data_IF_327979681902
#
_entry.id   IF_327979681902
#
_cell.length_a   1.000
_cell.length_b   1.000
_cell.length_c   1.000
_cell.angle_alpha   90.00
_cell.angle_beta   90.00
_cell.angle_gamma   90.00
#
_symmetry.space_group_name_H-M   'P 1'
#
loop_
_entity.id
_entity.type
_entity.pdbx_description
1 polymer ?
#
# COMPACT_ATOMS: atom_id res chain seq x y z
N UNK A 1 -57.89 5.92 -26.69
CA UNK A 1 -56.64 5.15 -25.63
C UNK A 1 -55.88 3.95 -26.80
N UNK A 2 -55.06 4.40 -27.36
CA UNK A 2 -54.18 2.91 -28.12
C UNK A 2 -53.26 2.76 -27.22
N UNK A 3 -53.82 1.49 -26.73
CA UNK A 3 -52.89 0.29 -25.88
C UNK A 3 -51.47 -0.15 -26.51
N UNK A 4 -50.24 0.83 -26.61
CA UNK A 4 -48.96 0.25 -27.60
C UNK A 4 -48.62 -1.10 -26.94
N UNK A 5 -48.68 -2.29 -27.44
CA UNK A 5 -48.15 -3.79 -27.32
C UNK A 5 -46.63 -3.42 -26.98
N UNK A 6 -46.13 -3.19 -26.10
CA UNK A 6 -44.78 -3.52 -26.08
C UNK A 6 -44.28 -5.17 -25.98
N UNK A 7 -43.92 -5.43 -27.23
CA UNK A 7 -43.00 -6.14 -27.62
C UNK A 7 -42.19 -7.02 -26.65
N UNK A 8 -41.70 -8.13 -26.11
CA UNK A 8 -40.58 -8.43 -25.70
C UNK A 8 -39.20 -8.91 -26.58
N UNK A 9 -38.43 -7.65 -25.98
CA UNK A 9 -37.19 -7.70 -26.40
C UNK A 9 -36.59 -9.23 -26.38
N UNK A 10 -35.45 -9.79 -27.78
CA UNK A 10 -35.02 -11.03 -27.94
C UNK A 10 -33.98 -10.93 -27.22
N UNK A 11 -33.82 -12.20 -26.28
CA UNK A 11 -32.68 -13.01 -26.00
C UNK A 11 -31.53 -11.67 -25.81
N UNK A 12 -30.82 -11.82 -27.18
CA UNK A 12 -29.86 -11.15 -27.84
C UNK A 12 -29.54 -9.52 -27.89
N UNK A 13 -31.42 -8.96 -27.67
CA UNK A 13 -31.31 -7.80 -27.47
C UNK A 13 -31.14 -7.15 -26.44
N UNK A 14 -31.69 -8.07 -25.16
CA UNK A 14 -31.32 -7.81 -24.03
C UNK A 14 -30.15 -7.67 -23.04
N UNK A 15 -29.17 -8.93 -23.64
CA UNK A 15 -27.81 -8.78 -23.90
C UNK A 15 -27.40 -7.73 -23.80
N UNK A 16 -27.63 -7.34 -25.24
CA UNK A 16 -26.83 -5.90 -25.51
C UNK A 16 -27.39 -4.61 -24.30
N UNK A 17 -28.43 -4.88 -24.25
CA UNK A 17 -29.16 -3.90 -23.68
C UNK A 17 -28.24 -3.76 -21.85
N UNK A 18 -27.88 -4.92 -21.97
CA UNK A 18 -27.31 -4.85 -20.18
C UNK A 18 -25.83 -4.54 -20.11
N UNK A 19 -24.86 -4.85 -21.66
CA UNK A 19 -23.80 -4.20 -22.07
C UNK A 19 -23.74 -2.44 -21.62
N UNK A 20 -24.93 -2.65 -22.50
CA UNK A 20 -24.81 -1.01 -23.00
C UNK A 20 -25.35 -0.11 -21.29
N UNK A 21 -26.03 -0.68 -20.77
CA UNK A 21 -26.67 -0.22 -19.45
C UNK A 21 -24.91 -0.37 -18.03
N UNK A 22 -24.17 -1.19 -18.57
CA UNK A 22 -23.01 -1.45 -17.61
C UNK A 22 -22.12 -0.59 -18.36
N UNK A 23 -21.79 -0.51 -19.20
CA UNK A 23 -20.45 0.48 -19.80
C UNK A 23 -21.36 2.20 -19.72
N UNK A 24 -22.73 2.35 -19.10
CA UNK A 24 -23.07 3.43 -18.44
C UNK A 24 -23.09 3.96 -17.25
N UNK A 25 -23.08 2.62 -16.79
CA UNK A 25 -22.69 2.88 -15.30
C UNK A 25 -21.39 2.97 -14.81
N UNK A 26 -20.49 1.82 -15.48
CA UNK A 26 -19.01 2.43 -15.30
C UNK A 26 -18.17 3.46 -16.05
N UNK A 27 -18.81 4.36 -17.21
CA UNK A 27 -18.97 5.69 -17.37
C UNK A 27 -18.86 6.71 -16.55
N UNK A 28 -20.29 6.41 -15.70
CA UNK A 28 -20.56 7.62 -14.08
C UNK A 28 -20.28 7.22 -13.27
N UNK A 29 -19.39 5.66 -12.81
CA UNK A 29 -18.36 5.73 -11.39
C UNK A 29 -16.88 6.06 -11.73
N UNK A 30 -16.67 6.12 -13.41
CA UNK A 30 -14.99 7.05 -13.79
C UNK A 30 -15.39 8.29 -13.04
N UNK A 31 -16.50 8.76 -13.59
CA UNK A 31 -16.72 10.87 -13.97
C UNK A 31 -17.01 10.77 -12.25
N UNK A 32 -17.39 10.25 -10.98
CA UNK A 32 -17.69 10.26 -10.32
C UNK A 32 -16.36 10.22 -9.16
N UNK A 33 -15.46 9.46 -9.42
CA UNK A 33 -13.95 9.23 -8.98
C UNK A 33 -12.92 10.25 -9.57
N UNK A 34 -13.11 10.56 -10.82
CA UNK A 34 -12.52 11.60 -11.31
C UNK A 34 -12.79 13.18 -10.73
N UNK A 35 -13.99 13.68 -10.17
CA UNK A 35 -14.49 14.62 -9.84
C UNK A 35 -14.44 14.99 -8.09
N UNK A 36 -14.27 13.62 -7.23
CA UNK A 36 -14.31 13.64 -5.84
C UNK A 36 -12.36 13.87 -5.93
N UNK A 37 -11.78 13.77 -6.30
CA UNK A 37 -10.62 13.82 -5.90
C UNK A 37 -9.82 15.24 -6.09
N UNK A 38 -10.71 15.91 -6.02
CA UNK A 38 -10.19 17.77 -6.75
C UNK A 38 -10.76 18.46 -6.18
N UNK A 39 -12.41 18.16 -5.88
CA UNK A 39 -13.25 19.53 -4.76
C UNK A 39 -14.00 18.88 -4.09
N UNK A 40 -13.62 18.48 -2.75
CA UNK A 40 -14.50 18.13 -1.67
C UNK A 40 -16.03 19.04 -1.89
N UNK A 41 -17.17 18.35 -1.23
CA UNK A 41 -18.75 18.61 -1.60
C UNK A 41 -18.40 20.16 -1.16
N UNK A 42 -19.25 20.86 -2.33
CA UNK A 42 -19.27 22.43 -1.77
C UNK A 42 -20.89 22.45 -1.09
N UNK A 43 -20.98 21.97 -0.23
CA UNK A 43 -22.45 22.22 1.12
C UNK A 43 -23.04 23.50 0.83
N UNK A 44 -24.03 23.69 -0.36
CA UNK A 44 -24.75 24.97 -0.50
C UNK A 44 -26.07 24.45 -0.54
N UNK A 45 -26.54 24.58 0.41
CA UNK A 45 -27.72 24.68 0.72
C UNK A 45 -28.16 25.81 2.00
N UNK A 46 -27.82 27.03 2.35
CA UNK A 46 -28.55 28.35 3.43
C UNK A 46 -30.08 27.91 3.30
N UNK A 47 -31.02 27.66 3.92
CA UNK A 47 -32.01 28.16 4.01
C UNK A 47 -32.03 28.36 5.44
N UNK A 48 -31.78 29.14 6.87
CA UNK A 48 -32.70 30.25 6.99
C UNK A 48 -33.51 30.19 8.39
N UNK A 49 -32.89 30.85 9.35
CA UNK A 49 -33.46 30.77 10.97
C UNK A 49 -34.96 30.25 11.00
N UNK A 50 -34.68 29.91 12.60
CA UNK A 50 -35.01 30.35 13.82
C UNK A 50 -34.88 29.61 15.12
N UNK A 51 -34.13 30.80 16.12
CA UNK A 51 -33.71 29.99 17.09
C UNK A 51 -34.55 28.92 17.91
N UNK A 52 -34.09 27.63 18.55
CA UNK A 52 -34.49 26.92 19.43
C UNK A 52 -33.12 26.73 19.93
N UNK A 53 -32.65 26.59 21.70
CA UNK A 53 -31.62 25.78 22.29
C UNK A 53 -31.82 24.70 22.38
N UNK A 54 -31.11 23.89 21.37
CA UNK A 54 -31.24 22.34 21.30
C UNK A 54 -29.91 21.09 21.89
N UNK A 55 -29.75 20.67 22.79
CA UNK A 55 -29.09 20.19 23.59
C UNK A 55 -27.94 19.89 22.49
N UNK A 56 -26.70 19.21 23.28
CA UNK A 56 -25.67 18.76 21.86
C UNK A 56 -26.11 17.21 21.73
N UNK A 57 -26.60 17.64 20.49
CA UNK A 57 -26.69 16.19 20.00
C UNK A 57 -25.59 15.85 19.42
N UNK A 58 -24.66 14.36 20.01
CA UNK A 58 -23.63 14.12 19.36
C UNK A 58 -23.62 13.81 18.01
N UNK A 59 -23.37 14.28 17.04
CA UNK A 59 -23.78 13.91 15.62
C UNK A 59 -22.31 12.86 15.33
N UNK A 60 -23.20 11.65 15.23
CA UNK A 60 -21.68 10.56 15.18
C UNK A 60 -22.59 10.67 13.38
N UNK A 61 -22.01 11.75 12.25
CA UNK A 61 -21.46 11.62 11.34
C UNK A 61 -20.70 10.67 10.93
N UNK A 62 -20.50 9.60 11.02
CA UNK A 62 -19.71 8.66 10.79
C UNK A 62 -20.22 8.67 8.90
N UNK A 63 -19.06 9.56 7.66
CA UNK A 63 -19.75 9.24 6.98
C UNK A 63 -20.03 8.17 6.61
N UNK A 64 -21.32 8.00 5.49
CA UNK A 64 -21.63 6.71 4.79
C UNK A 64 -20.76 5.75 4.09
N UNK A 65 -19.64 6.72 3.60
CA UNK A 65 -18.25 6.36 2.56
C UNK A 65 -17.39 5.68 3.73
N UNK A 66 -17.13 6.04 5.18
CA UNK A 66 -16.49 6.00 6.03
C UNK A 66 -16.98 4.36 6.85
N UNK A 67 -18.19 4.31 6.99
CA UNK A 67 -19.17 2.81 6.80
C UNK A 67 -18.68 2.11 6.03
N UNK A 68 -18.53 2.28 4.65
CA UNK A 68 -18.69 1.47 3.67
C UNK A 68 -16.97 1.09 3.60
N UNK A 69 -16.30 1.92 3.73
CA UNK A 69 -14.47 1.64 4.11
C UNK A 69 -14.03 0.60 5.59
N UNK A 70 -14.75 0.81 6.29
CA UNK A 70 -14.73 0.31 7.62
C UNK A 70 -14.94 -1.51 7.62
N UNK A 71 -16.09 -1.53 6.65
CA UNK A 71 -17.01 -2.45 6.41
C UNK A 71 -16.16 -3.50 5.37
N UNK A 72 -15.79 -2.88 4.59
CA UNK A 72 -14.58 -3.18 3.98
C UNK A 72 -13.28 -4.16 4.58
N UNK A 73 -12.78 -2.96 5.15
CA UNK A 73 -11.64 -3.48 5.69
C UNK A 73 -12.19 -4.59 6.74
N UNK A 74 -13.81 -4.70 7.45
CA UNK A 74 -13.86 -5.91 8.47
C UNK A 74 -14.21 -6.72 7.68
N UNK A 75 -14.58 -6.67 6.22
CA UNK A 75 -14.61 -7.81 5.46
C UNK A 75 -13.25 -8.57 5.10
N UNK A 76 -12.19 -7.69 4.63
CA UNK A 76 -11.15 -8.22 4.19
C UNK A 76 -10.25 -9.13 5.24
N UNK A 77 -10.50 -8.15 6.23
CA UNK A 77 -9.55 -8.49 7.63
C UNK A 77 -10.62 -10.24 8.30
N UNK A 78 -12.02 -10.21 7.87
CA UNK A 78 -12.76 -11.71 8.07
C UNK A 78 -12.56 -12.47 7.08
N UNK A 79 -11.78 -12.19 5.93
CA UNK A 79 -11.07 -12.56 5.01
C UNK A 79 -9.94 -13.91 4.90
N UNK A 80 -8.93 -12.67 5.58
CA UNK A 80 -7.59 -12.70 5.95
C UNK A 80 -7.93 -13.78 7.20
N UNK A 81 -8.56 -13.94 8.37
CA UNK A 81 -8.53 -14.86 9.39
C UNK A 81 -8.81 -15.85 8.91
N UNK A 82 -9.81 -16.05 7.94
CA UNK A 82 -10.57 -17.57 7.45
C UNK A 82 -9.57 -17.84 6.87
N UNK A 83 -8.16 -17.73 6.00
CA UNK A 83 -7.38 -17.75 5.38
C UNK A 83 -6.37 -18.55 6.24
N UNK A 84 -6.51 -17.81 7.88
CA UNK A 84 -5.56 -17.97 8.84
C UNK A 84 -6.10 -19.39 9.47
N UNK A 85 -7.36 -19.51 9.28
CA UNK A 85 -8.18 -20.51 9.54
C UNK A 85 -7.61 -22.22 9.09
N UNK A 86 -7.55 -21.57 7.48
CA UNK A 86 -6.83 -22.97 7.21
C UNK A 86 -5.81 -23.62 7.68
N UNK A 87 -5.56 -22.47 9.05
CA UNK A 87 -4.24 -22.88 9.77
C UNK A 87 -4.68 -24.17 10.89
N UNK A 88 -6.32 -24.32 11.13
CA UNK A 88 -6.70 -25.41 11.95
C UNK A 88 -6.73 -26.98 11.32
N UNK A 89 -6.68 -26.57 9.89
CA UNK A 89 -6.12 -28.18 9.26
C UNK A 89 -4.58 -28.51 9.36
N UNK A 90 -3.93 -27.27 9.20
CA UNK A 90 -2.39 -27.29 9.97
C UNK A 90 -1.80 -27.20 11.72
N UNK A 91 -2.85 -26.82 12.20
CA UNK A 91 -3.01 -27.36 13.57
C UNK A 91 -2.78 -28.56 13.89
N UNK A 92 -4.08 -29.19 13.19
CA UNK A 92 -4.72 -30.24 13.42
C UNK A 92 -3.09 -31.33 12.87
N UNK A 93 -3.17 -30.94 11.57
CA UNK A 93 -2.14 -32.07 11.21
C UNK A 93 -0.94 -31.72 12.07
N UNK A 94 -0.33 -30.41 12.49
CA UNK A 94 0.33 -30.61 13.47
C UNK A 94 0.55 -31.26 14.98
N UNK A 95 -0.84 -31.34 15.71
CA UNK A 95 -1.32 -31.69 16.56
C UNK A 95 -1.22 -33.65 16.22
N UNK A 96 -1.94 -34.04 14.98
CA UNK A 96 -1.75 -35.35 14.88
C UNK A 96 -0.52 -36.15 14.70
N UNK A 97 0.75 -35.23 13.98
CA UNK A 97 2.76 -35.16 13.78
C UNK A 97 3.16 -36.07 15.14
N UNK A 98 2.29 -34.71 16.57
CA UNK A 98 3.39 -35.45 17.60
C UNK A 98 2.27 -36.71 18.52
N UNK A 99 1.19 -37.08 17.41
CA UNK A 99 0.73 -38.28 17.77
C UNK A 99 1.52 -39.31 17.20
N UNK A 100 2.66 -39.81 17.39
CA UNK A 100 3.41 -40.54 16.87
C UNK A 100 3.49 -41.65 18.18
N UNK A 101 2.07 -42.35 18.31
CA UNK A 101 2.16 -43.47 18.90
C UNK A 101 2.45 -44.79 17.88
N UNK A 102 3.95 -45.56 18.54
CA UNK A 102 3.92 -46.39 17.76
C UNK A 102 3.71 -47.67 17.34
N UNK A 103 4.01 -47.64 15.96
CA UNK A 103 2.66 -48.62 15.40
C UNK A 103 2.58 -49.77 16.30
N UNK A 104 3.41 -50.56 16.82
CA UNK A 104 3.36 -51.82 17.90
C UNK A 104 2.40 -51.51 19.26
N UNK A 105 2.10 -50.62 19.42
CA UNK A 105 0.85 -49.53 20.60
C UNK A 105 -0.69 -49.31 19.73
N UNK A 106 -0.33 -49.63 18.57
CA UNK A 106 -1.55 -49.41 17.48
C UNK A 106 -2.38 -50.55 17.53
N UNK A 107 -2.56 -51.43 18.38
CA UNK A 107 -3.18 -52.75 18.21
C UNK A 107 -3.05 -53.65 17.41
N UNK A 108 -2.52 -54.68 17.83
CA UNK A 108 -2.29 -56.23 17.76
C UNK A 108 -3.35 -56.79 17.45
N UNK A 109 -4.66 -56.07 17.10
CA UNK A 109 -5.71 -57.03 17.05
C UNK A 109 -6.67 -56.32 15.56
N UNK A 110 -6.79 -55.25 15.23
CA UNK A 110 -7.04 -55.03 14.05
C UNK A 110 -6.44 -54.93 12.78
N UNK A 111 -6.71 -55.33 12.12
CA UNK A 111 -6.36 -54.85 10.82
C UNK A 111 -6.95 -53.23 10.36
N UNK A 112 -6.00 -52.88 10.88
CA UNK A 112 -5.57 -51.03 10.21
C UNK A 112 -4.96 -51.58 9.06
N UNK A 113 -5.90 -51.78 8.10
CA UNK A 113 -6.27 -51.48 6.91
C UNK A 113 -5.32 -50.09 6.94
N UNK A 114 -4.57 -49.43 6.08
CA UNK A 114 -4.19 -47.97 5.84
C UNK A 114 -5.66 -47.64 5.21
N UNK A 115 -6.06 -46.90 5.75
CA UNK A 115 -7.55 -45.87 5.31
C UNK A 115 -6.42 -45.00 4.58
N UNK A 116 -5.38 -44.77 3.72
CA UNK A 116 -4.98 -44.00 2.66
C UNK A 116 -6.17 -43.93 2.04
N UNK A 117 -6.78 -42.59 2.22
CA UNK A 117 -7.55 -41.68 1.09
C UNK A 117 -7.32 -42.41 -0.15
N UNK A 118 -7.65 -43.63 -0.27
CA UNK A 118 -7.73 -44.30 -1.66
C UNK A 118 -7.68 -43.59 -2.78
N UNK A 119 -6.75 -42.37 -3.32
CA UNK A 119 -7.21 -41.73 -3.99
C UNK A 119 -7.28 -42.35 -5.76
N UNK A 120 -8.40 -42.08 -6.03
CA UNK A 120 -8.37 -42.89 -7.35
C UNK A 120 -7.36 -43.22 -8.35
N UNK A 121 -6.50 -41.68 -8.41
CA UNK A 121 -4.97 -41.89 -8.91
C UNK A 121 -4.49 -43.52 -8.39
N UNK A 122 -4.11 -43.68 -7.35
CA UNK A 122 -3.32 -44.75 -6.81
C UNK A 122 -4.13 -46.02 -7.45
N UNK A 123 -4.88 -45.76 -7.16
CA UNK A 123 -5.97 -47.30 -7.59
C UNK A 123 -5.11 -47.36 -9.16
N UNK A 124 -4.87 -46.51 -9.65
CA UNK A 124 -4.84 -46.61 -11.67
C UNK A 124 -3.21 -47.23 -11.20
N UNK A 125 -2.17 -47.02 -9.71
CA UNK A 125 -1.29 -47.43 -10.23
C UNK A 125 -0.79 -49.38 -9.57
N UNK A 126 -2.02 -49.46 -8.59
CA UNK A 126 -2.11 -50.48 -8.27
C UNK A 126 -2.33 -51.44 -9.11
N UNK A 127 -2.99 -51.05 -10.22
CA UNK A 127 -3.65 -52.21 -10.99
C UNK A 127 -2.50 -52.28 -12.34
N UNK A 128 -1.47 -51.74 -12.29
CA UNK A 128 -0.13 -51.79 -13.26
C UNK A 128 0.91 -52.45 -12.54
N UNK A 129 1.40 -53.18 -11.38
CA UNK A 129 1.49 -53.96 -10.60
C UNK A 129 1.61 -55.18 -11.44
N UNK A 130 2.96 -56.07 -11.61
CA UNK A 130 2.69 -57.41 -12.15
C UNK A 130 2.31 -57.92 -10.95
N UNK A 131 1.18 -59.10 -11.23
CA UNK A 131 0.71 -60.17 -10.52
C UNK A 131 1.18 -61.10 -9.63
N UNK A 132 2.79 -61.22 -10.32
CA UNK A 132 3.54 -62.23 -10.29
C UNK A 132 4.48 -62.40 -8.57
N UNK A 133 4.27 -60.54 -8.47
CA UNK A 133 4.91 -60.11 -7.31
C UNK A 133 3.94 -59.58 -5.78
N UNK A 134 2.63 -59.41 -6.21
CA UNK A 134 1.66 -59.08 -5.32
C UNK A 134 1.05 -60.78 -4.55
N UNK A 135 0.92 -60.66 -2.97
CA UNK A 135 0.54 -61.72 -2.38
C UNK A 135 -1.07 -62.35 -2.39
N UNK A 136 -1.20 -63.37 -2.14
CA UNK A 136 -2.20 -63.73 -2.46
C UNK A 136 -3.61 -63.05 -2.17
N UNK A 137 -3.62 -62.49 -1.29
CA UNK A 137 -4.30 -61.37 -0.52
C UNK A 137 -4.67 -59.81 -1.74
N UNK A 138 -3.34 -59.13 -2.04
CA UNK A 138 -3.48 -58.29 -2.73
C UNK A 138 -3.65 -58.84 -4.18
N UNK A 139 -3.69 -60.00 -4.55
CA UNK A 139 -3.72 -60.73 -6.14
C UNK A 139 -5.81 -61.05 -6.06
N UNK A 140 -5.90 -61.41 -5.03
CA UNK A 140 -7.67 -61.27 -4.76
C UNK A 140 -8.29 -59.69 -4.75
N UNK A 141 -7.84 -58.86 -4.18
CA UNK A 141 -8.01 -57.57 -4.27
C UNK A 141 -8.02 -56.68 -5.07
N UNK A 142 -6.62 -57.25 -6.22
CA UNK A 142 -6.38 -56.96 -7.55
C UNK A 142 -7.42 -57.46 -9.04
N UNK A 143 -7.75 -58.36 -8.48
CA UNK A 143 -9.21 -59.59 -9.39
C UNK A 143 -10.50 -58.73 -9.01
N UNK A 144 -10.76 -58.16 -8.03
CA UNK A 144 -12.07 -57.75 -7.22
C UNK A 144 -12.00 -56.39 -8.23
N UNK A 145 -11.36 -55.65 -8.12
CA UNK A 145 -11.08 -54.09 -8.43
C UNK A 145 -10.89 -54.76 -10.16
N UNK A 146 -10.31 -55.13 -10.86
CA UNK A 146 -10.26 -55.48 -12.37
C UNK A 146 -11.73 -55.86 -12.54
N UNK A 147 -13.08 -56.58 -12.16
CA UNK A 147 -13.85 -57.31 -11.84
C UNK A 147 -15.02 -56.14 -12.10
N UNK A 148 -14.87 -55.45 -10.90
CA UNK A 148 -15.36 -53.89 -11.17
C UNK A 148 -15.45 -52.83 -11.88
N UNK A 149 -14.16 -52.84 -12.62
CA UNK A 149 -14.07 -51.97 -13.51
C UNK A 149 -14.70 -52.41 -15.08
N UNK A 150 -14.46 -53.57 -15.19
CA UNK A 150 -15.20 -54.56 -16.40
C UNK A 150 -16.55 -54.60 -16.81
N UNK A 151 -17.05 -54.44 -15.34
CA UNK A 151 -18.71 -54.10 -14.98
C UNK A 151 -19.36 -52.81 -15.31
N UNK A 152 -18.51 -52.17 -14.28
CA UNK A 152 -18.57 -50.80 -14.00
C UNK A 152 -18.01 -49.51 -14.89
N UNK A 153 -17.45 -50.18 -16.08
CA UNK A 153 -17.00 -49.29 -16.92
C UNK A 153 -17.07 -47.92 -17.36
N UNK A 154 -18.51 -48.17 -17.57
CA UNK A 154 -19.33 -46.58 -17.91
C UNK A 154 -19.55 -45.77 -16.93
N UNK A 155 -19.74 -46.73 -15.35
CA UNK A 155 -19.44 -45.54 -14.26
C UNK A 155 -18.26 -44.69 -14.37
N UNK A 156 -17.13 -45.56 -14.83
CA UNK A 156 -15.60 -45.08 -14.15
C UNK A 156 -15.34 -44.27 -15.52
N UNK A 157 -15.98 -44.38 -17.12
CA UNK A 157 -15.96 -43.31 -17.89
C UNK A 157 -16.57 -41.83 -17.11
N UNK A 158 -17.45 -42.52 -16.66
CA UNK A 158 -18.80 -40.90 -16.48
C UNK A 158 -17.97 -40.09 -15.22
N UNK A 159 -17.06 -41.16 -14.15
CA UNK A 159 -16.50 -40.53 -13.20
C UNK A 159 -14.83 -39.32 -14.04
N UNK A 160 -14.34 -40.22 -14.71
CA UNK A 160 -13.63 -39.52 -15.33
C UNK A 160 -13.87 -38.27 -16.19
N UNK A 161 -14.49 -38.37 -16.85
CA UNK A 161 -15.33 -36.99 -17.39
C UNK A 161 -15.76 -36.28 -16.17
N UNK A 162 -16.14 -36.19 -14.97
CA UNK A 162 -16.65 -35.36 -13.96
C UNK A 162 -15.10 -35.29 -13.42
N UNK A 163 -14.02 -35.71 -13.64
CA UNK A 163 -13.17 -35.31 -12.74
C UNK A 163 -12.60 -34.41 -13.55
N UNK A 164 -12.14 -34.79 -15.16
CA UNK A 164 -11.56 -34.20 -16.10
C UNK A 164 -12.41 -32.49 -16.58
N UNK A 165 -13.68 -32.34 -15.96
CA UNK A 165 -14.31 -31.35 -16.38
C UNK A 165 -14.21 -30.20 -15.06
N UNK A 166 -13.70 -30.87 -14.01
CA UNK A 166 -13.81 -29.98 -12.72
C UNK A 166 -12.47 -29.50 -12.27
N UNK A 167 -11.49 -30.44 -12.99
CA UNK A 167 -10.19 -30.24 -13.29
C UNK A 167 -9.93 -29.30 -14.22
N UNK A 168 -10.51 -29.14 -15.29
CA UNK A 168 -10.62 -27.94 -16.45
C UNK A 168 -11.16 -26.58 -15.59
N UNK A 169 -12.38 -26.85 -14.78
CA UNK A 169 -12.51 -25.62 -14.53
C UNK A 169 -11.89 -24.94 -13.08
N UNK A 170 -11.41 -25.66 -12.17
CA UNK A 170 -10.19 -25.41 -11.23
C UNK A 170 -9.33 -24.81 -11.76
N UNK A 171 -8.69 -25.62 -13.03
CA UNK A 171 -7.75 -24.48 -14.31
C UNK A 171 -7.83 -23.34 -14.11
N UNK A 172 -9.19 -23.08 -15.83
CA UNK A 172 -9.47 -22.05 -15.85
C UNK A 172 -10.19 -21.21 -14.90
N UNK A 173 -10.48 -21.27 -13.57
CA UNK A 173 -10.70 -20.47 -12.87
C UNK A 173 -9.27 -19.75 -11.77
N UNK A 174 -8.26 -20.72 -11.65
CA UNK A 174 -7.09 -20.24 -11.35
C UNK A 174 -6.23 -19.82 -12.41
N UNK A 175 -6.54 -19.93 -13.61
CA UNK A 175 -5.71 -18.75 -14.90
C UNK A 175 -6.40 -17.21 -14.83
N UNK A 176 -7.85 -17.80 -14.60
CA UNK A 176 -8.51 -16.01 -14.26
C UNK A 176 -7.79 -15.52 -13.12
N UNK A 177 -7.64 -16.03 -12.05
CA UNK A 177 -7.32 -15.30 -10.72
C UNK A 177 -5.82 -14.82 -10.86
N UNK A 178 -5.14 -15.86 -11.67
CA UNK A 178 -3.66 -15.02 -12.35
C UNK A 178 -3.58 -14.05 -13.01
N UNK A 179 -4.57 -13.97 -13.57
CA UNK A 179 -4.38 -12.31 -14.65
C UNK A 179 -5.07 -11.03 -13.74
N UNK A 180 -5.72 -11.95 -13.15
CA UNK A 180 -6.43 -10.66 -12.37
C UNK A 180 -5.35 -10.05 -11.08
N UNK A 181 -4.33 -11.33 -10.33
CA UNK A 181 -3.54 -11.17 -9.49
C UNK A 181 -2.27 -10.05 -10.33
N UNK A 182 -2.21 -10.63 -11.55
CA UNK A 182 -0.63 -9.77 -12.10
C UNK A 182 -1.51 -8.66 -12.79
N UNK A 183 -2.99 -8.04 -13.28
CA UNK A 183 -3.52 -6.72 -13.25
C UNK A 183 -3.53 -6.22 -12.43
N UNK A 184 -3.75 -6.21 -11.00
CA UNK A 184 -3.75 -5.89 -9.79
C UNK A 184 -2.30 -5.29 -9.24
N UNK A 185 -1.53 -6.19 -8.97
CA UNK A 185 0.02 -5.99 -8.77
C UNK A 185 0.84 -4.92 -9.97
N UNK A 186 0.26 -4.90 -11.38
CA UNK A 186 0.75 -3.84 -12.06
C UNK A 186 -0.40 -2.35 -11.58
N UNK A 187 -1.08 -2.02 -11.24
CA UNK A 187 -1.84 -1.03 -10.79
C UNK A 187 -1.31 -0.53 -9.80
N UNK A 188 -0.87 -1.78 -8.68
CA UNK A 188 -0.30 -1.30 -7.44
C UNK A 188 1.19 -0.16 -7.65
N UNK A 189 1.78 -1.01 -8.48
CA UNK A 189 3.24 -0.54 -9.05
C UNK A 189 3.38 0.81 -9.46
N UNK A 190 2.30 1.15 -10.36
CA UNK A 190 1.68 2.66 -11.04
C UNK A 190 1.53 3.32 -10.13
N UNK A 191 0.72 2.72 -8.98
CA UNK A 191 0.49 3.87 -7.39
C UNK A 191 1.70 4.33 -6.98
N UNK A 192 2.40 3.46 -6.65
CA UNK A 192 3.40 3.46 -5.83
C UNK A 192 4.31 4.44 -6.61
N UNK A 193 4.77 4.51 -7.58
CA UNK A 193 5.47 5.28 -8.95
C UNK A 193 4.51 6.61 -8.87
N UNK A 194 3.89 6.28 -8.98
CA UNK A 194 2.82 8.01 -9.12
C UNK A 194 3.24 9.08 -7.46
N UNK A 195 3.25 7.98 -5.95
CA UNK A 195 3.38 8.60 -5.29
C UNK A 195 4.80 8.92 -4.82
N UNK A 196 5.45 8.41 -5.00
CA UNK A 196 7.30 8.85 -5.44
C UNK A 196 7.56 10.13 -5.95
N UNK A 197 7.13 9.98 -7.59
CA UNK A 197 7.21 11.41 -8.65
C UNK A 197 6.39 12.13 -7.70
N UNK A 198 5.17 12.18 -7.32
CA UNK A 198 4.79 13.44 -6.47
C UNK A 198 5.64 13.86 -5.34
N UNK A 199 6.50 12.77 -4.17
CA UNK A 199 7.26 13.10 -3.39
C UNK A 199 8.40 14.12 -4.10
N UNK A 200 9.20 13.21 -5.17
CA UNK A 200 10.17 13.88 -5.96
C UNK A 200 9.84 15.46 -6.38
N UNK A 201 9.18 15.68 -7.02
CA UNK A 201 8.18 17.15 -7.52
C UNK A 201 8.48 17.70 -5.89
N UNK A 202 7.80 17.24 -5.27
CA UNK A 202 7.53 17.94 -3.68
C UNK A 202 8.83 18.79 -3.16
N UNK A 203 10.25 17.48 -3.09
CA UNK A 203 11.28 17.64 -3.05
C UNK A 203 12.08 18.43 -3.64
N UNK A 204 12.20 18.74 -5.21
CA UNK A 204 12.52 19.32 -6.14
C UNK A 204 11.88 20.76 -5.50
N UNK A 205 10.39 21.37 -5.69
CA UNK A 205 10.08 22.64 -5.38
C UNK A 205 10.89 22.91 -4.13
N UNK A 206 10.95 21.95 -2.70
CA UNK A 206 11.09 22.95 -2.08
C UNK A 206 12.67 23.12 -1.80
N UNK A 207 13.76 22.47 -2.42
CA UNK A 207 14.70 22.97 -2.65
C UNK A 207 14.84 24.40 -3.74
N UNK A 208 14.25 24.45 -4.66
CA UNK A 208 13.84 26.02 -5.34
C UNK A 208 13.91 26.88 -3.92
N UNK A 209 12.67 26.82 -3.51
CA UNK A 209 12.41 27.27 -2.49
C UNK A 209 13.35 27.39 -1.46
N UNK A 210 14.31 26.82 -0.95
CA UNK A 210 15.52 26.83 -0.64
C UNK A 210 16.58 27.52 -0.92
N UNK A 211 16.64 27.64 -2.26
CA UNK A 211 17.84 28.97 -3.08
C UNK A 211 16.88 30.18 -3.30
N UNK A 212 15.80 30.17 -3.45
CA UNK A 212 15.11 31.65 -3.41
C UNK A 212 15.13 32.29 -2.16
N UNK A 213 15.21 31.81 -0.89
CA UNK A 213 15.31 31.78 0.08
C UNK A 213 16.55 32.47 0.46
N UNK A 214 17.32 32.11 0.00
CA UNK A 214 18.89 31.74 0.41
C UNK A 214 19.07 33.35 -0.47
N UNK A 215 18.86 33.14 -1.89
CA UNK A 215 19.26 34.39 -2.62
C UNK A 215 18.49 35.83 -2.16
N UNK A 216 17.46 35.97 -1.56
CA UNK A 216 16.50 36.95 -1.18
C UNK A 216 17.60 37.40 0.38
N UNK A 217 17.74 36.40 1.09
CA UNK A 217 18.85 36.62 2.37
C UNK A 217 19.96 37.05 2.10
N UNK A 218 20.52 36.88 1.54
CA UNK A 218 21.83 37.49 0.66
C UNK A 218 21.49 38.84 0.53
N UNK A 219 20.66 38.68 -0.61
CA UNK A 219 20.86 40.78 -0.87
C UNK A 219 19.77 41.39 -0.45
N UNK A 220 18.94 41.11 1.22
CA UNK A 220 18.62 41.59 2.25
C UNK A 220 19.70 42.35 3.24
N UNK A 221 21.13 41.51 3.05
CA UNK A 221 22.51 41.47 3.81
C UNK A 221 23.14 42.84 2.97
N UNK A 222 22.99 43.17 1.61
CA UNK A 222 23.89 43.77 0.98
C UNK A 222 22.96 45.34 0.86
N UNK A 223 21.68 45.17 0.78
CA UNK A 223 20.87 46.53 1.14
C UNK A 223 20.88 47.24 2.08
N UNK A 224 21.43 46.78 3.54
CA UNK A 224 21.47 47.65 4.70
C UNK A 224 20.32 47.33 5.67
N UNK A 225 19.03 46.43 5.08
CA UNK A 225 17.71 46.98 5.55
C UNK A 225 17.68 46.14 7.05
N UNK A 226 17.18 46.99 8.10
CA UNK A 226 16.90 46.22 9.05
C UNK A 226 16.06 45.76 9.05
N UNK A 227 15.35 44.35 8.73
CA UNK A 227 14.37 43.59 9.03
C UNK A 227 14.96 43.06 10.16
N UNK A 228 14.54 42.45 11.32
CA UNK A 228 14.56 41.59 12.55
C UNK A 228 14.39 40.01 11.53
N UNK A 229 15.29 39.15 11.42
CA UNK A 229 15.01 38.08 11.17
C UNK A 229 14.84 36.80 12.29
N UNK A 230 13.96 35.92 12.26
CA UNK A 230 13.23 34.99 12.43
C UNK A 230 14.26 33.79 12.71
N UNK A 231 14.29 32.76 13.79
CA UNK A 231 14.68 31.60 13.34
C UNK A 231 13.46 30.48 11.76
N UNK A 232 12.86 31.24 12.06
CA UNK A 232 11.87 30.55 10.50
C UNK A 232 12.48 31.00 8.93
N UNK A 233 12.72 32.33 9.31
CA UNK A 233 13.38 33.26 7.98
C UNK A 233 14.50 32.66 7.23
N UNK A 234 15.18 31.70 8.25
CA UNK A 234 16.46 31.07 7.44
C UNK A 234 16.05 29.66 7.13
N UNK A 235 16.73 29.68 5.81
CA UNK A 235 16.17 28.91 4.95
C UNK A 235 16.85 27.36 5.33
N UNK A 236 16.77 26.43 6.36
CA UNK A 236 17.22 24.77 7.14
C UNK A 236 17.59 24.19 5.86
N UNK A 237 18.42 23.46 5.76
CA UNK A 237 18.72 22.22 4.19
C UNK A 237 18.18 21.50 5.36
N UNK A 238 16.39 21.03 5.20
CA UNK A 238 15.40 20.08 5.62
C UNK A 238 14.24 20.68 4.51
N UNK A 239 13.66 19.18 4.51
CA UNK A 239 12.18 19.59 3.80
C UNK A 239 11.45 19.98 4.53
N UNK A 240 11.01 19.51 6.20
CA UNK A 240 10.21 20.42 6.27
C UNK A 240 10.05 21.97 6.76
N UNK A 241 11.08 22.41 6.35
CA UNK A 241 11.30 23.97 6.49
C UNK A 241 10.50 24.97 5.22
N UNK A 242 10.45 23.93 4.16
CA UNK A 242 9.62 24.27 3.07
C UNK A 242 8.84 23.76 3.19
N UNK A 243 7.74 23.48 3.93
CA UNK A 243 6.05 23.25 3.39
C UNK A 243 5.43 24.41 3.28
N UNK A 244 5.25 24.75 1.68
CA UNK A 244 4.75 26.33 1.35
C UNK A 244 3.32 26.44 1.23
N UNK A 245 2.39 25.79 1.66
CA UNK A 245 1.27 25.91 2.63
C UNK A 245 1.04 26.18 3.84
N UNK A 246 0.89 27.12 3.63
CA UNK A 246 0.11 27.54 5.35
C UNK A 246 -1.17 27.12 5.02
N UNK A 247 -1.93 26.28 6.25
CA UNK A 247 -2.77 25.60 5.81
C UNK A 247 -3.92 26.89 5.46
N UNK A 248 -4.51 26.25 4.00
CA UNK A 248 -5.88 26.66 3.78
C UNK A 248 -6.56 27.11 4.62
N UNK A 249 -7.38 28.53 4.70
CA UNK A 249 -8.26 29.11 5.97
C UNK A 249 -9.10 27.96 6.41
N UNK A 250 -9.65 27.31 5.31
CA UNK A 250 -10.73 26.18 5.24
C UNK A 250 -10.64 25.16 6.59
N UNK A 251 -8.91 24.88 6.15
CA UNK A 251 -8.63 23.84 7.31
C UNK A 251 -8.34 24.31 8.46
N UNK A 252 -7.83 25.40 8.78
CA UNK A 252 -7.90 26.06 10.32
C UNK A 252 -8.70 25.64 11.34
N UNK A 253 -10.25 24.67 10.86
CA UNK A 253 -11.07 24.24 11.98
C UNK A 253 -11.10 23.23 12.49
N UNK A 254 -10.10 22.66 11.83
CA UNK A 254 -9.53 21.34 12.13
C UNK A 254 -7.85 20.77 12.91
N UNK A 255 -7.55 22.24 12.60
CA UNK A 255 -5.94 22.03 12.62
C UNK A 255 -5.69 22.60 14.01
N UNK A 256 -6.50 22.65 14.80
CA UNK A 256 -6.74 23.60 16.35
C UNK A 256 -5.38 22.91 17.29
N UNK A 257 -4.12 22.19 16.30
CA UNK A 257 -3.53 22.16 17.37
C UNK A 257 -1.75 21.95 16.55
N UNK A 258 -1.97 21.97 15.36
CA UNK A 258 -0.66 22.28 14.78
C UNK A 258 -0.33 23.55 14.01
N UNK A 259 0.06 24.59 15.17
CA UNK A 259 0.55 25.72 14.83
C UNK A 259 1.69 25.25 14.17
N UNK A 260 1.71 26.50 13.15
CA UNK A 260 2.48 25.56 11.57
C UNK A 260 3.67 25.59 12.15
N UNK A 261 4.27 24.20 11.95
CA UNK A 261 4.98 23.32 12.75
C UNK A 261 6.76 24.56 12.44
N UNK A 262 7.47 24.61 13.78
CA UNK A 262 8.11 25.57 13.35
C UNK A 262 8.94 25.20 13.72
N UNK A 263 10.38 25.08 12.72
CA UNK A 263 11.75 23.70 12.30
C UNK A 263 12.07 23.53 14.00
N UNK A 264 12.01 22.65 14.61
CA UNK A 264 12.44 21.97 16.04
C UNK A 264 14.42 21.93 15.63
N UNK A 265 15.22 22.55 16.35
CA UNK A 265 16.91 22.19 16.54
C UNK A 265 16.97 20.71 16.28
N UNK A 266 15.77 19.74 17.25
CA UNK A 266 16.06 18.03 16.92
C UNK A 266 16.04 17.51 15.93
N UNK A 267 15.03 18.44 14.68
CA UNK A 267 14.72 17.68 13.48
C UNK A 267 15.81 17.78 12.40
N UNK A 268 17.13 18.87 12.63
CA UNK A 268 18.40 18.78 11.84
C UNK A 268 19.12 17.49 12.32
N UNK A 269 18.40 17.10 11.70
CA UNK A 269 19.18 15.38 11.84
C UNK A 269 19.94 15.07 10.44
N UNK A 270 20.77 14.62 10.42
CA UNK A 270 21.44 13.46 9.53
C UNK A 270 21.18 13.70 8.09
N UNK A 271 19.77 12.40 8.50
CA UNK A 271 19.23 11.85 7.38
C UNK A 271 18.71 12.59 7.00
N UNK A 272 17.82 13.86 7.62
CA UNK A 272 16.86 14.50 6.87
C UNK A 272 17.89 16.02 6.20
N UNK A 273 18.95 16.21 6.58
CA UNK A 273 19.73 16.85 5.53
C UNK A 273 20.53 16.73 4.45
N UNK A 274 21.20 15.45 4.97
CA UNK A 274 21.71 14.29 3.52
C UNK A 274 20.24 14.39 2.10
N UNK A 275 19.41 13.74 3.16
CA UNK A 275 17.79 13.75 2.10
C UNK A 275 17.76 14.80 1.26
N UNK A 276 17.96 15.87 2.04
CA UNK A 276 17.37 16.91 1.15
C UNK A 276 18.38 17.61 0.56
N UNK A 277 19.82 17.88 1.08
CA UNK A 277 21.14 18.01 -0.02
C UNK A 277 21.47 16.77 -1.10
N UNK A 278 21.22 15.80 -1.26
CA UNK A 278 21.60 15.14 -1.81
C UNK A 278 20.32 14.09 -2.09
N UNK A 279 19.79 14.47 -3.40
CA UNK A 279 19.01 13.26 -3.97
C UNK A 279 19.31 12.07 -4.15
N UNK A 280 18.68 10.85 -3.92
CA UNK A 280 18.95 9.52 -3.75
C UNK A 280 18.80 9.20 -5.38
N UNK A 281 18.24 9.92 -6.02
CA UNK A 281 18.44 9.45 -7.59
C UNK A 281 20.45 9.29 -8.18
N UNK A 282 20.84 10.54 -7.22
CA UNK A 282 22.01 10.51 -7.29
C UNK A 282 22.88 9.44 -6.90
N UNK A 283 22.82 8.99 -5.45
CA UNK A 283 23.25 8.12 -4.85
C UNK A 283 23.32 7.14 -5.89
N UNK A 284 22.74 6.32 -6.63
CA UNK A 284 22.70 5.39 -7.16
C UNK A 284 23.56 4.87 -8.73
N UNK A 285 24.01 6.13 -8.95
CA UNK A 285 25.43 6.56 -10.01
C UNK A 285 26.04 6.58 -9.54
N UNK A 286 26.48 5.23 -9.86
CA UNK A 286 28.04 5.01 -9.07
C UNK A 286 29.46 5.77 -10.24
N UNK A 287 29.23 7.03 -10.14
CA UNK A 287 30.74 7.98 -10.77
C UNK A 287 31.48 8.74 -9.95
N UNK A 288 32.63 8.71 -10.76
CA UNK A 288 33.31 9.54 -9.82
C UNK A 288 33.02 11.15 -10.58
N UNK A 289 32.27 11.38 -10.79
CA UNK A 289 31.86 12.49 -11.23
C UNK A 289 30.97 12.89 -10.40
N UNK A 290 29.89 11.90 -9.96
CA UNK A 290 28.58 11.83 -8.92
C UNK A 290 29.05 12.17 -7.61
N UNK A 291 30.44 11.62 -7.04
CA UNK A 291 31.01 11.66 -6.01
C UNK A 291 31.32 13.42 -5.71
N UNK A 292 32.31 14.00 -6.84
CA UNK A 292 32.51 15.20 -7.09
C UNK A 292 31.60 16.47 -6.65
N UNK A 293 30.53 16.07 -7.44
CA UNK A 293 29.30 16.88 -7.68
C UNK A 293 28.84 16.91 -6.11
N UNK A 294 29.02 15.98 -5.47
CA UNK A 294 28.03 15.57 -3.88
C UNK A 294 28.99 16.36 -3.13
N UNK A 295 29.90 16.12 -3.14
CA UNK A 295 31.28 16.91 -2.61
C UNK A 295 31.27 18.59 -2.38
N UNK A 296 31.25 19.01 -4.05
CA UNK A 296 30.85 20.31 -4.22
C UNK A 296 29.35 21.27 -3.49
N UNK A 297 28.21 20.80 -4.08
CA UNK A 297 27.60 21.28 -2.88
C UNK A 297 27.24 21.06 -1.47
N UNK A 298 27.77 19.32 -0.62
CA UNK A 298 27.93 19.64 0.87
C UNK A 298 29.27 20.78 0.99
N UNK A 299 29.97 21.35 0.27
CA UNK A 299 31.22 22.37 0.44
C UNK A 299 30.90 23.43 0.55
N UNK A 300 29.64 23.33 -0.44
CA UNK A 300 28.65 25.06 -0.57
C UNK A 300 27.52 24.85 0.65
N UNK A 301 27.03 24.07 1.20
CA UNK A 301 26.12 24.18 2.01
C UNK A 301 27.19 24.50 3.46
N UNK A 302 28.22 23.93 3.08
CA UNK A 302 29.46 24.40 4.53
C UNK A 302 29.66 25.45 4.64
N UNK A 303 29.92 25.91 3.70
CA UNK A 303 29.96 27.74 3.69
C UNK A 303 29.12 28.57 4.19
N UNK A 304 28.14 28.02 3.38
CA UNK A 304 26.78 28.87 3.46
C UNK A 304 26.54 28.72 5.27
N UNK A 305 26.48 27.41 6.05
CA UNK A 305 25.86 27.25 7.93
C UNK A 305 27.88 27.30 8.15
N UNK A 306 28.57 28.51 7.81
CA UNK A 306 29.45 28.10 8.53
C UNK A 306 29.78 28.90 9.89
N UNK A 307 29.78 28.46 11.17
CA UNK A 307 29.44 29.37 12.01
C UNK A 307 29.99 30.86 12.22
N UNK A 308 30.91 30.81 12.14
CA UNK A 308 31.96 32.45 12.37
C UNK A 308 31.19 33.22 11.22
N UNK A 309 31.67 32.83 9.79
CA UNK A 309 30.86 33.49 9.08
C UNK A 309 29.13 33.55 9.21
N UNK A 310 28.14 33.09 9.58
CA UNK A 310 27.41 32.95 9.64
C UNK A 310 27.13 34.00 10.71
N UNK A 311 27.78 33.82 12.01
CA UNK A 311 27.44 34.54 12.99
C UNK A 311 27.79 36.68 13.00
N UNK A 312 28.80 36.61 11.99
CA UNK A 312 29.50 38.08 11.79
C UNK A 312 27.99 38.29 10.85
N UNK A 313 27.72 37.44 9.55
CA UNK A 313 26.91 38.12 8.36
C UNK A 313 25.26 38.49 9.44
N UNK A 314 24.88 37.52 9.88
CA UNK A 314 22.92 37.43 9.85
C UNK A 314 22.71 37.64 11.22
N UNK A 315 23.84 37.33 12.37
CA UNK A 315 23.07 37.77 13.85
C UNK A 315 22.70 38.70 14.42
N UNK A 316 23.70 40.07 13.95
CA UNK A 316 22.94 41.08 14.45
C UNK A 316 21.69 41.53 13.80
N UNK A 317 20.90 40.63 12.80
CA UNK A 317 19.71 40.91 12.22
C UNK A 317 18.95 40.22 13.12
N UNK A 318 18.97 38.75 13.23
CA UNK A 318 18.40 37.88 13.89
C UNK A 318 17.80 38.76 15.73
N UNK A 319 16.82 38.69 15.78
CA UNK A 319 16.07 38.90 17.05
C UNK A 319 16.80 37.84 18.64
N UNK A 320 17.24 39.08 19.29
CA UNK A 320 17.96 38.75 20.59
C UNK A 320 17.04 37.30 21.13
N UNK A 321 15.99 36.91 21.58
CA UNK A 321 15.52 35.75 22.25
C UNK A 321 15.47 34.86 21.34
N UNK A 322 15.96 34.48 20.06
CA UNK A 322 16.14 33.38 19.03
C UNK A 322 17.41 33.11 18.50
N UNK A 323 18.39 34.18 18.75
CA UNK A 323 20.20 33.99 18.93
C UNK A 323 20.70 32.48 19.45
N UNK A 324 20.77 32.13 20.48
CA UNK A 324 21.07 31.13 20.95
C UNK A 324 20.43 29.99 20.23
N UNK A 325 18.86 30.07 20.39
CA UNK A 325 18.71 29.05 19.05
C UNK A 325 19.25 28.83 18.13
N UNK A 326 19.29 29.96 16.81
CA UNK A 326 20.24 29.97 15.92
C UNK A 326 21.40 29.07 15.74
N UNK A 327 22.01 29.81 16.98
CA UNK A 327 23.54 29.16 16.85
C UNK A 327 23.65 27.69 17.31
N UNK A 328 22.88 27.21 18.37
CA UNK A 328 22.39 25.74 18.44
C UNK A 328 22.06 24.60 17.26
N UNK A 329 21.33 25.40 16.20
CA UNK A 329 20.69 25.07 14.86
C UNK A 329 22.17 24.97 14.02
N UNK A 330 22.97 26.15 14.20
CA UNK A 330 23.79 26.19 12.55
C UNK A 330 24.90 25.34 13.51
N UNK A 331 25.24 25.01 14.87
CA UNK A 331 26.39 24.15 15.13
C UNK A 331 25.60 22.59 14.76
N UNK A 332 24.53 22.79 14.98
CA UNK A 332 24.12 21.06 14.80
C UNK A 332 24.61 20.99 13.08
N UNK A 333 23.91 21.73 12.34
CA UNK A 333 24.03 21.61 10.90
C UNK A 333 25.56 21.35 10.23
N UNK A 334 26.25 22.50 10.71
CA UNK A 334 27.57 22.12 10.63
C UNK A 334 28.10 21.22 11.23
N UNK A 335 28.56 20.34 12.00
CA UNK A 335 28.42 19.30 12.56
C UNK A 335 27.93 17.97 11.63
N UNK A 336 26.63 17.84 10.96
CA UNK A 336 26.09 16.90 10.34
C UNK A 336 27.00 17.16 9.01
N UNK A 337 27.22 18.06 8.33
CA UNK A 337 27.87 18.40 7.10
C UNK A 337 29.36 18.00 7.65
N UNK A 338 29.94 18.27 8.39
CA UNK A 338 31.57 18.02 8.37
C UNK A 338 31.66 16.32 8.52
N UNK A 339 30.27 15.47 9.18
CA UNK A 339 30.03 13.99 8.87
C UNK A 339 29.91 13.89 7.74
N UNK A 340 29.18 14.16 6.99
CA UNK A 340 28.96 14.11 5.53
C UNK A 340 30.09 13.98 4.35
N UNK A 341 30.95 14.98 4.81
CA UNK A 341 32.12 15.39 3.42
C UNK A 341 33.33 14.24 4.42
N UNK A 342 33.10 13.42 5.57
CA UNK A 342 34.38 12.67 5.79
C UNK A 342 33.95 11.48 5.39
N UNK A 343 32.70 11.23 4.76
CA UNK A 343 31.96 9.86 4.21
C UNK A 343 32.47 9.99 2.61
#
# INVERSE_FOLDING_TARGET
MTNKLKLKRTPEEEARHRLKKEKRRAKRKRHHYEYDSAYGPSSSKRAHLDEEPIEPERKWASSDEDAEIEEKLFREKLFDNLEEDERLDAVEARMNDFGHVPDRWRTTGSSQKVRRNFNEEENDEYLKLDPRYMDDEEYVEWIRVGMYRKTHAEEYAEQQRKKAAQAARRAEEKARKAEAEKLEKEAEEERERKKAERESRRMDYAREEYQARWTKLLAATESEQVVELTFDDIPWPIFAAHRDKPPKEKDKRHANGLEGRAVRTSELTEEAISTFLLPNAELERDGAAVKKERKERLREAFLRFHPDKFEGRFMKRVKESKREKVREAIGQVSRVLNALMAL
#
